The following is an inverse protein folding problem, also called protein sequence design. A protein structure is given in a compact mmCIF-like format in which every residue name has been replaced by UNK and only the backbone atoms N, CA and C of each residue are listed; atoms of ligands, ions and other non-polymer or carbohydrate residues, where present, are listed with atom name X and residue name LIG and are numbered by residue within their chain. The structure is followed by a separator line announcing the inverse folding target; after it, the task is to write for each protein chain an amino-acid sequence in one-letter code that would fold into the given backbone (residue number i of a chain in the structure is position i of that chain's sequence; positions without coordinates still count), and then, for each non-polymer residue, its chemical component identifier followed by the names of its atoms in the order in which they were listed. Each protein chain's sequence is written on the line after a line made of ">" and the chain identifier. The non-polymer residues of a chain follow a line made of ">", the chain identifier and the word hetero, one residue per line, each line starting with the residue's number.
data_IF_518551258473
#
_entry.id   IF_518551258473
#
_cell.length_a   1.000
_cell.length_b   1.000
_cell.length_c   1.000
_cell.angle_alpha   90.00
_cell.angle_beta   90.00
_cell.angle_gamma   90.00
#
_symmetry.space_group_name_H-M   'P 1'
#
loop_
_entity.id
_entity.type
_entity.pdbx_description
1 polymer ?
#
# COMPACT_ATOMS: atom_id res chain seq x y z
N UNK A 1 -29.41 -8.46 16.61
CA UNK A 1 -29.17 -8.53 15.64
C UNK A 1 -27.97 -7.16 15.20
N UNK A 2 -27.00 -6.85 15.10
CA UNK A 2 -26.18 -6.05 14.18
C UNK A 2 -27.02 -5.73 12.72
N UNK A 3 -27.41 -4.50 12.52
CA UNK A 3 -27.83 -3.76 11.24
C UNK A 3 -27.16 -4.19 9.98
N UNK A 4 -25.61 -4.61 10.32
CA UNK A 4 -24.75 -4.97 9.77
C UNK A 4 -24.51 -6.52 9.08
N UNK A 5 -24.45 -6.94 7.74
CA UNK A 5 -25.06 -8.35 7.30
C UNK A 5 -23.27 -8.43 7.38
N UNK A 6 -22.67 -9.84 8.59
CA UNK A 6 -21.58 -10.02 8.81
C UNK A 6 -20.93 -11.06 7.37
N UNK A 7 -21.88 -11.69 6.69
CA UNK A 7 -21.16 -12.36 6.07
C UNK A 7 -20.24 -11.69 4.96
N UNK A 8 -19.81 -11.16 4.14
CA UNK A 8 -18.90 -10.93 3.47
C UNK A 8 -17.54 -10.37 3.68
N UNK A 9 -17.31 -10.36 5.37
CA UNK A 9 -16.46 -10.32 6.96
C UNK A 9 -15.77 -11.88 7.08
N UNK A 10 -16.53 -12.87 6.82
CA UNK A 10 -16.37 -14.28 7.01
C UNK A 10 -14.79 -15.01 7.02
N UNK A 11 -13.87 -13.95 5.69
CA UNK A 11 -13.08 -14.51 5.23
C UNK A 11 -11.76 -13.50 5.44
N UNK A 12 -12.06 -12.91 5.99
CA UNK A 12 -11.42 -12.03 7.04
C UNK A 12 -11.06 -11.61 8.38
N UNK A 13 -11.64 -12.95 8.38
CA UNK A 13 -11.82 -12.88 10.24
C UNK A 13 -12.29 -13.98 10.78
N UNK A 14 -11.58 -14.60 12.50
CA UNK A 14 -11.79 -16.24 12.59
C UNK A 14 -12.92 -15.66 13.67
N UNK A 15 -13.92 -16.64 14.43
CA UNK A 15 -14.86 -16.14 15.57
C UNK A 15 -15.59 -15.19 14.98
N UNK A 16 -16.05 -14.24 14.16
CA UNK A 16 -16.92 -13.19 13.99
C UNK A 16 -18.06 -13.32 14.77
N UNK A 17 -18.27 -12.49 15.98
CA UNK A 17 -19.63 -12.03 16.35
C UNK A 17 -20.22 -10.64 15.77
N UNK A 18 -19.57 -9.63 15.89
CA UNK A 18 -19.81 -8.66 15.09
C UNK A 18 -18.63 -7.70 14.62
N UNK A 19 -19.04 -6.54 14.98
CA UNK A 19 -18.26 -5.12 14.01
C UNK A 19 -18.26 -3.96 15.23
N UNK A 20 -17.23 -3.57 14.75
CA UNK A 20 -17.11 -2.21 15.50
C UNK A 20 -17.15 -0.77 14.22
N UNK A 21 -18.01 0.39 14.60
CA UNK A 21 -18.11 1.49 14.32
C UNK A 21 -17.68 2.67 13.75
N UNK A 22 -16.54 2.85 13.17
CA UNK A 22 -16.02 3.77 13.25
C UNK A 22 -16.50 5.21 12.25
N UNK A 23 -16.66 6.06 12.47
CA UNK A 23 -17.21 7.60 12.28
C UNK A 23 -16.37 7.66 10.59
N UNK A 24 -16.87 8.04 9.52
CA UNK A 24 -16.05 7.97 8.22
C UNK A 24 -16.59 9.65 8.12
N UNK A 25 -15.22 10.70 7.61
CA UNK A 25 -15.38 12.06 7.30
C UNK A 25 -15.33 11.41 5.71
N UNK A 26 -15.43 12.84 4.56
CA UNK A 26 -14.83 13.20 3.49
C UNK A 26 -14.14 14.33 3.56
N UNK A 27 -12.69 14.16 2.90
CA UNK A 27 -12.08 15.99 3.01
C UNK A 27 -11.63 15.60 1.21
N UNK A 28 -12.22 17.20 0.87
CA UNK A 28 -11.46 17.01 -0.72
C UNK A 28 -12.48 18.72 -1.25
N UNK A 29 -12.31 18.80 -2.07
CA UNK A 29 -11.71 17.92 -3.47
C UNK A 29 -9.76 18.49 -2.93
N UNK A 30 -8.70 17.10 -3.50
CA UNK A 30 -7.48 16.90 -3.44
C UNK A 30 -7.24 17.46 -5.02
N UNK A 31 -6.67 18.51 -5.17
CA UNK A 31 -6.20 18.55 -6.54
C UNK A 31 -4.63 17.71 -6.73
N UNK A 32 -4.33 16.97 -7.74
CA UNK A 32 -3.64 16.11 -7.45
C UNK A 32 -3.00 15.75 -8.92
N UNK A 33 -1.17 16.02 -9.10
CA UNK A 33 -1.23 15.16 -10.72
C UNK A 33 -0.30 13.68 -10.13
N UNK A 34 -1.07 12.69 -10.77
CA UNK A 34 -1.08 11.21 -10.43
C UNK A 34 -0.12 10.88 -12.00
N UNK A 35 0.43 10.18 -11.32
CA UNK A 35 1.65 9.09 -12.19
C UNK A 35 0.71 7.65 -12.65
N UNK A 36 0.79 7.09 -13.83
CA UNK A 36 -0.03 5.96 -14.56
C UNK A 36 1.50 4.99 -14.55
N UNK A 37 1.84 4.28 -14.30
CA UNK A 37 2.95 3.35 -13.89
C UNK A 37 2.57 2.05 -14.49
N UNK A 38 3.34 0.95 -15.18
CA UNK A 38 3.22 -0.08 -15.16
C UNK A 38 4.44 -0.78 -14.32
N UNK A 39 4.31 -2.12 -13.93
CA UNK A 39 5.32 -2.87 -13.48
C UNK A 39 6.01 -3.49 -14.19
N UNK A 40 6.69 -3.91 -14.58
CA UNK A 40 7.85 -4.48 -15.54
C UNK A 40 8.71 -5.73 -15.07
N UNK A 41 7.70 -6.92 -14.72
CA UNK A 41 8.47 -8.19 -14.54
C UNK A 41 9.58 -9.05 -15.31
N UNK A 42 10.51 -9.54 -14.67
CA UNK A 42 10.29 -10.16 -13.48
C UNK A 42 11.15 -9.26 -12.27
N UNK A 43 11.48 -8.57 -13.06
CA UNK A 43 12.70 -6.99 -12.59
C UNK A 43 11.75 -5.85 -11.80
N UNK A 44 10.57 -6.41 -11.78
CA UNK A 44 9.26 -5.19 -10.69
C UNK A 44 10.00 -3.71 -11.54
N UNK A 45 10.49 -3.03 -12.36
CA UNK A 45 10.76 -1.84 -12.70
C UNK A 45 9.47 -1.36 -12.70
N UNK A 46 9.16 0.31 -11.95
CA UNK A 46 8.55 0.87 -12.21
C UNK A 46 8.51 1.65 -13.78
N UNK A 47 7.57 1.80 -14.55
CA UNK A 47 7.60 2.58 -15.25
C UNK A 47 6.45 3.47 -15.64
N UNK A 48 6.33 4.62 -15.71
CA UNK A 48 5.66 5.59 -16.08
C UNK A 48 4.95 6.22 -17.11
N UNK A 49 4.07 5.75 -17.28
CA UNK A 49 3.62 6.04 -18.78
C UNK A 49 2.60 6.84 -19.30
N UNK A 50 2.49 7.53 -18.60
CA UNK A 50 2.02 8.80 -17.90
C UNK A 50 1.49 9.47 -17.13
N UNK A 51 0.69 10.57 -16.87
CA UNK A 51 0.47 11.68 -15.71
C UNK A 51 -0.68 12.12 -16.21
N UNK A 52 -2.14 12.03 -15.12
CA UNK A 52 -3.10 12.67 -15.19
C UNK A 52 -3.66 13.45 -14.30
N UNK A 53 -4.10 14.45 -14.23
CA UNK A 53 -5.05 15.60 -13.51
C UNK A 53 -5.81 14.94 -12.85
N UNK A 54 -6.16 14.84 -11.49
CA UNK A 54 -7.60 14.34 -10.79
C UNK A 54 -7.79 15.49 -9.51
N UNK A 55 -8.81 15.25 -9.44
CA UNK A 55 -9.64 15.61 -7.80
C UNK A 55 -10.20 15.16 -7.60
N UNK A 56 -9.53 14.53 -6.46
CA UNK A 56 -10.10 13.36 -5.47
C UNK A 56 -10.54 13.54 -4.10
N UNK A 57 -12.21 13.10 -3.63
CA UNK A 57 -12.49 13.12 -2.56
C UNK A 57 -12.26 12.02 -1.31
N UNK A 58 -11.37 12.07 -0.27
CA UNK A 58 -10.50 11.36 0.15
C UNK A 58 -11.51 10.57 1.55
N UNK A 59 -12.08 9.79 1.54
CA UNK A 59 -12.73 9.12 2.97
C UNK A 59 -11.91 8.41 4.24
N UNK A 60 -12.34 9.20 5.57
CA UNK A 60 -11.09 9.20 6.61
C UNK A 60 -11.81 8.48 7.39
N UNK A 61 -11.80 7.23 7.88
CA UNK A 61 -12.25 6.96 8.85
C UNK A 61 -11.31 7.06 10.31
N UNK A 62 -11.83 7.99 11.25
CA UNK A 62 -11.24 8.17 12.45
C UNK A 62 -12.19 8.88 13.55
N UNK A 63 -11.52 8.72 15.05
CA UNK A 63 -12.52 9.04 16.03
C UNK A 63 -12.19 10.72 16.36
N UNK A 64 -10.74 11.01 16.06
CA UNK A 64 -10.10 12.02 16.19
C UNK A 64 -10.65 13.59 16.27
N UNK A 65 -11.08 14.39 17.09
CA UNK A 65 -11.56 15.90 17.08
C UNK A 65 -10.27 15.83 15.85
N UNK A 66 -10.37 16.90 14.96
CA UNK A 66 -10.01 18.27 14.07
C UNK A 66 -9.41 17.46 13.16
N UNK A 67 -8.68 16.55 12.73
CA UNK A 67 -8.20 15.82 12.10
C UNK A 67 -8.43 16.18 10.83
N UNK A 68 -9.80 15.87 9.81
CA UNK A 68 -10.52 16.09 8.45
C UNK A 68 -9.92 17.38 8.36
N UNK A 69 -10.71 18.34 9.34
CA UNK A 69 -10.88 19.77 9.40
C UNK A 69 -9.28 20.44 9.03
N UNK A 70 -8.05 19.80 9.99
CA UNK A 70 -6.93 19.86 9.45
C UNK A 70 -6.58 19.45 8.44
N UNK A 71 -6.34 18.14 7.44
CA UNK A 71 -6.24 18.05 6.51
C UNK A 71 -7.02 18.50 5.33
N UNK A 72 -8.32 19.58 5.20
CA UNK A 72 -8.92 20.05 4.41
C UNK A 72 -8.54 21.59 4.23
N UNK A 73 -8.22 21.80 5.28
CA UNK A 73 -6.62 23.25 5.03
C UNK A 73 -5.92 23.17 4.67
N UNK A 74 -5.07 22.22 4.88
CA UNK A 74 -3.93 21.66 3.92
C UNK A 74 -4.15 21.57 2.58
N UNK A 75 -5.01 20.81 2.27
CA UNK A 75 -5.36 20.63 1.16
C UNK A 75 -6.04 21.76 0.04
N UNK A 76 -6.91 22.63 1.08
CA UNK A 76 -6.95 24.08 0.18
C UNK A 76 -5.87 24.83 -0.06
N UNK A 77 -5.14 24.97 0.95
CA UNK A 77 -3.75 25.78 0.48
C UNK A 77 -2.87 24.87 -0.46
N UNK A 78 -2.68 23.89 -0.78
CA UNK A 78 -2.05 23.46 -2.02
C UNK A 78 -2.83 23.77 -3.17
N UNK A 79 -4.15 23.58 -3.30
CA UNK A 79 -5.05 23.71 -4.24
C UNK A 79 -4.56 25.13 -4.87
N UNK A 80 -4.15 25.88 -3.76
CA UNK A 80 -4.15 27.49 -4.03
C UNK A 80 -2.68 27.72 -4.28
N UNK A 81 -1.98 26.56 -4.20
CA UNK A 81 -0.70 26.49 -4.71
C UNK A 81 -0.07 25.74 -5.85
N UNK A 82 -1.22 25.33 -6.90
CA UNK A 82 -1.07 24.37 -7.27
C UNK A 82 -1.28 23.06 -7.69
N UNK A 83 -1.68 22.57 -6.47
CA UNK A 83 -1.77 20.92 -6.27
C UNK A 83 -0.72 20.28 -5.83
N UNK A 84 -0.90 19.15 -5.33
CA UNK A 84 0.33 17.90 -5.34
C UNK A 84 0.80 17.47 -6.60
N UNK A 85 1.71 17.06 -6.60
CA UNK A 85 2.43 16.22 -7.63
C UNK A 85 3.03 15.13 -6.80
N UNK A 86 2.80 13.87 -7.18
CA UNK A 86 2.83 12.48 -7.00
C UNK A 86 3.72 11.40 -7.78
N UNK A 87 5.01 10.45 -7.11
CA UNK A 87 5.60 10.00 -7.96
C UNK A 87 5.78 8.17 -7.60
N UNK A 88 5.54 7.31 -7.83
CA UNK A 88 5.57 6.23 -7.15
C UNK A 88 6.84 6.04 -7.90
N UNK A 89 8.18 5.59 -6.63
CA UNK A 89 9.63 5.26 -6.88
C UNK A 89 10.10 4.03 -6.88
N UNK A 90 8.89 2.95 -6.22
CA UNK A 90 8.95 1.56 -6.27
C UNK A 90 7.95 0.63 -5.54
N UNK A 91 7.37 -0.25 -6.39
CA UNK A 91 6.33 -1.20 -5.51
C UNK A 91 7.03 -2.08 -5.21
N UNK A 92 7.42 -2.74 -4.21
CA UNK A 92 7.47 -4.21 -3.66
C UNK A 92 6.91 -4.46 -2.42
N UNK A 93 6.52 -5.69 -2.36
CA UNK A 93 6.52 -5.99 -0.87
C UNK A 93 7.60 -7.32 -0.62
N UNK A 94 8.34 -7.30 0.71
CA UNK A 94 9.17 -8.19 0.86
C UNK A 94 8.82 -9.28 2.12
N UNK A 95 9.17 -10.28 1.85
CA UNK A 95 8.99 -11.38 2.54
C UNK A 95 10.94 -12.08 2.73
N UNK A 96 10.57 -11.85 4.10
CA UNK A 96 12.10 -12.87 4.97
C UNK A 96 11.59 -13.92 5.17
N UNK A 97 12.25 -15.31 5.01
CA UNK A 97 11.83 -16.43 5.61
C UNK A 97 13.19 -16.88 6.32
N UNK A 98 13.11 -17.39 7.32
CA UNK A 98 14.24 -18.52 8.04
C UNK A 98 14.76 -19.77 7.45
N UNK A 99 15.96 -19.89 7.15
CA UNK A 99 16.01 -21.33 7.41
C UNK A 99 17.03 -21.85 8.07
N UNK A 100 17.01 -22.90 9.09
CA UNK A 100 17.39 -23.47 9.64
C UNK A 100 18.54 -24.86 9.44
N UNK A 101 20.10 -24.33 9.74
CA UNK A 101 21.22 -25.16 9.14
C UNK A 101 22.02 -25.57 10.08
N UNK A 102 22.25 -26.78 10.17
CA UNK A 102 23.46 -27.74 11.04
C UNK A 102 24.05 -26.71 11.76
N UNK A 103 25.14 -26.07 10.37
CA UNK A 103 26.57 -25.52 11.17
C UNK A 103 26.22 -24.07 10.45
N UNK A 104 27.21 -23.16 10.69
CA UNK A 104 27.45 -21.69 10.00
C UNK A 104 27.92 -22.09 9.09
N UNK A 105 28.87 -23.00 8.56
CA UNK A 105 29.72 -23.61 7.27
C UNK A 105 27.99 -23.51 6.17
N UNK A 106 27.79 -24.97 6.62
CA UNK A 106 26.27 -24.78 5.81
C UNK A 106 25.31 -23.60 5.42
N UNK A 107 25.06 -22.63 6.56
CA UNK A 107 24.09 -21.64 6.02
C UNK A 107 25.15 -20.27 5.51
N UNK A 108 26.50 -20.39 5.61
CA UNK A 108 27.26 -19.42 4.09
C UNK A 108 27.39 -20.34 2.91
N UNK A 109 27.02 -21.54 2.89
CA UNK A 109 27.32 -22.35 1.82
C UNK A 109 25.54 -21.84 0.87
N UNK A 110 24.86 -21.69 1.67
CA UNK A 110 23.43 -21.18 1.24
C UNK A 110 23.22 -20.22 1.04
N UNK A 111 23.43 -19.21 1.79
CA UNK A 111 23.84 -17.79 1.38
C UNK A 111 24.45 -17.48 -0.21
N UNK A 112 25.84 -17.93 -0.16
CA UNK A 112 26.38 -17.66 -1.22
C UNK A 112 25.68 -18.98 -2.60
N UNK A 113 24.55 -19.94 -2.07
CA UNK A 113 23.99 -20.59 -3.22
C UNK A 113 23.15 -19.13 -4.05
N UNK A 114 22.01 -19.14 -2.93
CA UNK A 114 20.79 -18.00 -3.09
C UNK A 114 21.17 -16.79 -4.00
N UNK A 115 22.52 -16.30 -3.27
CA UNK A 115 22.69 -14.92 -4.10
C UNK A 115 23.34 -14.78 -5.89
N UNK A 116 24.11 -16.49 -5.88
CA UNK A 116 24.44 -16.92 -7.03
C UNK A 116 22.86 -17.19 -7.84
N UNK A 117 22.11 -17.16 -7.62
CA UNK A 117 20.71 -18.37 -8.32
C UNK A 117 20.08 -17.12 -7.98
N UNK A 118 19.64 -15.76 -7.50
CA UNK A 118 19.01 -15.22 -7.60
C UNK A 118 17.76 -14.90 -8.85
N UNK A 119 18.49 -14.70 -10.23
CA UNK A 119 17.85 -14.22 -11.28
C UNK A 119 17.34 -15.49 -11.31
N UNK A 120 17.84 -16.78 -11.53
CA UNK A 120 16.70 -18.09 -11.96
C UNK A 120 15.58 -18.02 -11.10
N UNK A 121 15.65 -18.00 -9.58
CA UNK A 121 14.20 -17.57 -8.41
C UNK A 121 13.53 -17.25 -8.88
N UNK A 122 14.08 -15.53 -9.62
CA UNK A 122 13.17 -14.79 -9.64
C UNK A 122 12.29 -14.97 -11.10
N UNK A 123 12.61 -15.70 -11.88
CA UNK A 123 12.44 -16.30 -13.47
C UNK A 123 11.12 -17.21 -13.23
N UNK A 124 11.44 -18.00 -11.96
CA UNK A 124 10.57 -19.08 -11.63
C UNK A 124 9.49 -18.26 -11.52
N UNK A 125 9.21 -17.53 -9.99
CA UNK A 125 7.93 -16.74 -9.70
C UNK A 125 7.48 -16.38 -10.76
#
# INVERSE_FOLDING_TARGET
>A
MTAIDLAPFTGANEMLTGAAVIPVSVVGPLELELGEYELEEPFGRVAETGRTQDRVYVPLAHTEGGLSASLYRGARVAAESGGFRTWVLQDRITRASCFVCRSTEEAVELARFLDAHVAEIRRWL
#
